data_IF_376680031332
#
_entry.id   IF_376680031332
#
_cell.length_a   1.000
_cell.length_b   1.000
_cell.length_c   1.000
_cell.angle_alpha   90.00
_cell.angle_beta   90.00
_cell.angle_gamma   90.00
#
_symmetry.space_group_name_H-M   'P 1'
#
loop_
_entity.id
_entity.type
_entity.pdbx_description
1 polymer ?
#
# COMPACT_ATOMS: atom_id res chain seq x y z
N UNK A 1 -12.01 1.53 -15.62
CA UNK A 1 -10.86 0.94 -14.25
C UNK A 1 -10.59 -0.14 -14.04
N UNK A 2 -11.43 -0.21 -12.96
CA UNK A 2 -11.21 -1.68 -12.07
C UNK A 2 -11.06 -3.18 -13.05
N UNK A 3 -11.63 -3.05 -14.76
CA UNK A 3 -11.34 -4.15 -15.32
C UNK A 3 -9.89 -4.31 -15.89
N UNK A 4 -9.29 -3.17 -15.62
CA UNK A 4 -7.62 -3.24 -16.76
C UNK A 4 -7.17 -4.03 -15.23
N UNK A 5 -7.43 -3.36 -13.79
CA UNK A 5 -6.60 -3.81 -12.87
C UNK A 5 -6.81 -5.10 -12.88
N UNK A 6 -8.26 -5.47 -12.66
CA UNK A 6 -8.37 -7.26 -12.81
C UNK A 6 -7.36 -7.94 -13.88
N UNK A 7 -7.01 -7.46 -14.66
CA UNK A 7 -6.62 -8.27 -16.11
C UNK A 7 -5.29 -8.24 -15.53
N UNK A 8 -4.69 -7.09 -15.78
CA UNK A 8 -3.12 -6.91 -14.97
C UNK A 8 -2.92 -7.79 -14.02
N UNK A 9 -3.32 -7.97 -13.35
CA UNK A 9 -3.13 -8.18 -11.40
C UNK A 9 -4.52 -9.36 -11.21
N UNK A 10 -4.04 -10.83 -11.86
CA UNK A 10 -5.05 -11.72 -11.32
C UNK A 10 -4.92 -12.35 -10.35
N UNK A 11 -3.55 -11.87 -9.43
CA UNK A 11 -3.51 -12.37 -7.91
C UNK A 11 -4.49 -11.21 -6.62
N UNK A 12 -5.40 -10.72 -7.55
CA UNK A 12 -6.06 -9.71 -6.44
C UNK A 12 -8.04 -10.06 -6.95
N UNK A 13 -8.44 -10.13 -6.21
CA UNK A 13 -9.84 -10.52 -6.34
C UNK A 13 -10.61 -9.10 -5.78
N UNK A 14 -10.69 -8.28 -4.74
CA UNK A 14 -10.81 -7.28 -4.01
C UNK A 14 -10.36 -5.72 -4.34
N UNK A 15 -10.91 -4.78 -4.76
CA UNK A 15 -10.59 -3.47 -4.78
C UNK A 15 -11.29 -2.79 -3.84
N UNK A 16 -10.92 -1.69 -3.11
CA UNK A 16 -11.45 -1.13 -1.95
C UNK A 16 -11.36 0.12 -2.41
N UNK A 17 -11.92 1.08 -2.26
CA UNK A 17 -12.06 2.44 -2.12
C UNK A 17 -11.50 3.22 -1.23
N UNK A 18 -10.41 3.85 -1.03
CA UNK A 18 -10.01 4.96 0.14
C UNK A 18 -10.26 5.87 -0.19
N UNK A 19 -11.23 6.72 1.20
CA UNK A 19 -11.44 7.80 1.60
C UNK A 19 -11.24 8.58 2.39
N UNK A 20 -10.28 8.29 3.39
CA UNK A 20 -9.17 8.76 4.14
C UNK A 20 -8.86 10.39 3.80
N UNK A 21 -8.54 11.09 4.20
CA UNK A 21 -8.29 12.65 4.14
C UNK A 21 -7.03 13.07 4.24
N UNK A 22 -6.11 12.28 4.95
CA UNK A 22 -4.76 12.58 5.16
C UNK A 22 -3.85 11.65 3.90
N UNK A 23 -4.68 10.47 3.72
CA UNK A 23 -4.82 9.60 2.14
C UNK A 23 -4.72 10.58 1.32
N UNK A 24 -5.41 11.15 0.98
CA UNK A 24 -6.14 11.71 -0.11
C UNK A 24 -4.66 12.93 -0.32
N UNK A 25 -3.92 13.89 0.40
CA UNK A 25 -2.70 14.37 0.58
C UNK A 25 -1.75 13.97 -0.20
N UNK A 26 -1.95 13.00 -0.62
CA UNK A 26 -0.30 11.66 -1.30
C UNK A 26 -1.41 11.34 -3.03
N UNK A 27 -2.78 11.55 -3.26
CA UNK A 27 -3.13 11.78 -4.71
C UNK A 27 -1.86 11.50 -5.28
N UNK A 28 -1.96 11.35 -6.72
CA UNK A 28 -1.20 11.56 -8.08
C UNK A 28 0.66 11.51 -7.08
N UNK A 29 0.70 10.88 -6.20
CA UNK A 29 2.11 11.05 -5.66
C UNK A 29 2.88 9.78 -5.42
N UNK A 30 3.97 9.60 -5.32
CA UNK A 30 4.35 8.30 -4.79
C UNK A 30 5.02 8.24 -2.73
N UNK A 31 4.40 7.36 -2.39
CA UNK A 31 4.14 7.28 -1.10
C UNK A 31 4.98 6.04 -0.30
N UNK A 32 6.35 6.55 0.05
CA UNK A 32 7.36 5.31 0.86
C UNK A 32 6.95 4.56 2.21
N UNK A 33 7.36 3.58 2.36
CA UNK A 33 7.42 3.05 3.94
C UNK A 33 7.80 4.28 4.57
N UNK A 34 7.34 4.59 5.48
CA UNK A 34 7.66 5.23 6.76
C UNK A 34 7.37 4.36 8.26
N UNK A 35 5.96 3.39 7.83
CA UNK A 35 6.54 2.11 9.09
C UNK A 35 6.94 0.62 8.51
N UNK A 36 6.70 -0.37 9.56
CA UNK A 36 6.71 -1.78 9.05
C UNK A 36 5.46 -2.24 8.53
N UNK A 37 4.37 -1.83 8.82
CA UNK A 37 3.38 -2.39 8.73
C UNK A 37 2.73 -1.99 7.01
N UNK A 38 3.38 -0.99 6.78
CA UNK A 38 3.15 -0.21 5.49
C UNK A 38 4.11 -1.32 4.48
N UNK A 39 5.59 -0.96 5.14
CA UNK A 39 6.26 -2.30 3.68
C UNK A 39 5.64 -3.85 3.79
N UNK A 40 5.26 -4.16 5.04
CA UNK A 40 4.31 -5.63 4.93
C UNK A 40 3.51 -5.91 3.97
N UNK A 41 2.29 -4.90 4.00
CA UNK A 41 1.19 -5.09 3.40
C UNK A 41 0.71 -3.91 1.93
N UNK A 42 1.78 -2.96 2.18
CA UNK A 42 1.55 -2.07 0.92
C UNK A 42 2.70 -2.68 -0.17
N UNK A 43 3.98 -2.74 0.46
CA UNK A 43 5.04 -3.01 0.11
C UNK A 43 6.30 -1.82 -0.47
N UNK A 44 7.22 -1.66 -1.43
CA UNK A 44 8.16 -0.79 -1.38
C UNK A 44 7.73 0.72 -1.62
N UNK A 45 6.26 0.99 -1.87
CA UNK A 45 5.48 2.13 -2.24
C UNK A 45 4.28 2.01 -2.66
N UNK A 46 3.47 2.86 -2.38
CA UNK A 46 2.04 3.37 -3.18
C UNK A 46 2.48 4.23 -4.17
N UNK A 47 1.99 4.50 -5.20
CA UNK A 47 2.11 4.82 -6.35
C UNK A 47 0.79 4.38 -7.43
N UNK A 48 1.15 5.34 -8.66
CA UNK A 48 -0.07 5.27 -9.58
C UNK A 48 -0.25 4.00 -10.65
N UNK A 49 1.25 2.88 -10.91
CA UNK A 49 1.41 1.89 -11.49
C UNK A 49 0.28 0.47 -10.68
N UNK A 50 -0.31 0.50 -11.83
CA UNK A 50 -1.19 -0.41 -11.66
C UNK A 50 -0.79 -1.98 -10.93
N UNK A 51 0.39 -2.16 -10.54
CA UNK A 51 1.32 -3.36 -10.44
C UNK A 51 1.20 -3.08 -8.57
N UNK A 52 1.27 -1.85 -7.71
CA UNK A 52 1.03 -1.90 -6.59
C UNK A 52 -0.10 -1.94 -6.22
N UNK A 53 0.12 -2.50 -4.68
CA UNK A 53 -1.17 -2.62 -4.11
C UNK A 53 -1.96 -1.80 -3.16
N UNK A 54 -1.81 -0.94 -3.71
CA UNK A 54 -2.09 0.93 -3.55
C UNK A 54 -1.91 1.96 -4.30
N UNK A 55 -3.14 2.08 -5.00
CA UNK A 55 -3.52 2.75 -6.37
C UNK A 55 -3.40 4.07 -5.27
N UNK A 56 -2.25 5.38 -5.74
CA UNK A 56 -2.59 6.83 -5.39
C UNK A 56 -2.96 7.40 -6.84
N UNK A 57 -4.16 6.84 -7.42
CA UNK A 57 -4.32 8.28 -8.15
C UNK A 57 -4.81 9.20 -8.39
N UNK A 58 -4.56 10.24 -8.93
CA UNK A 58 -4.85 11.77 -8.75
C UNK A 58 -6.51 12.15 -8.34
N UNK A 59 -7.16 11.05 -8.89
CA UNK A 59 -9.09 11.25 -8.40
C UNK A 59 -9.22 10.55 -7.10
N UNK A 60 -8.78 9.21 -7.46
CA UNK A 60 -8.94 8.03 -6.11
C UNK A 60 -7.92 7.47 -5.74
N UNK A 61 -8.11 7.04 -4.69
CA UNK A 61 -7.11 6.25 -3.67
C UNK A 61 -8.23 4.29 -3.84
N UNK A 62 -7.20 4.01 -4.09
CA UNK A 62 -7.45 2.09 -3.93
C UNK A 62 -6.80 1.25 -3.63
N UNK A 63 -7.29 0.13 -2.44
CA UNK A 63 -6.72 -0.81 -2.31
C UNK A 63 -6.53 -2.00 -2.73
N UNK A 64 -6.10 -2.77 -3.19
CA UNK A 64 -6.24 -4.40 -3.98
C UNK A 64 -5.77 -5.31 -3.31
N UNK A 65 -6.44 -6.54 -3.04
CA UNK A 65 -5.83 -7.06 -2.55
C UNK A 65 -6.83 -8.60 -2.62
N UNK A 66 -6.53 -9.49 -2.13
CA UNK A 66 -7.01 -10.99 -2.54
C UNK A 66 -8.25 -11.12 -1.87
N UNK A 67 -8.41 -10.50 -0.56
CA UNK A 67 -9.91 -10.62 0.23
C UNK A 67 -10.21 -9.15 0.94
N UNK A 68 -11.38 -9.01 1.41
CA UNK A 68 -11.64 -7.96 1.81
C UNK A 68 -10.82 -7.65 3.23
N UNK A 69 -10.65 -8.71 3.97
CA UNK A 69 -10.07 -8.42 5.41
C UNK A 69 -8.37 -7.96 4.24
N UNK A 70 -8.13 -8.54 3.96
CA UNK A 70 -6.53 -7.67 3.26
C UNK A 70 -6.59 -6.37 3.08
N UNK A 71 -7.69 -6.24 2.37
CA UNK A 71 -7.69 -4.72 2.13
C UNK A 71 -8.12 -4.09 2.75
N UNK A 72 -8.65 -3.72 4.05
CA UNK A 72 -9.04 -3.31 5.52
C UNK A 72 -7.74 -3.00 6.55
N UNK A 73 -7.13 -4.10 6.41
CA UNK A 73 -5.44 -4.08 6.80
C UNK A 73 -4.70 -3.45 6.37
N UNK A 74 -4.44 -3.41 5.01
CA UNK A 74 -3.74 -2.29 3.87
C UNK A 74 -4.10 -0.55 3.83
N UNK A 75 -5.49 -0.77 3.86
CA UNK A 75 -6.23 0.62 4.12
C UNK A 75 -5.50 1.42 5.70
N UNK A 76 -5.61 0.55 6.85
CA UNK A 76 -5.62 1.01 8.26
C UNK A 76 -4.01 1.52 8.34
N UNK A 77 -3.07 0.29 7.52
CA UNK A 77 -1.43 0.56 7.63
C UNK A 77 -1.02 1.87 5.88
N UNK A 78 -1.72 2.00 5.43
CA UNK A 78 -1.59 3.23 4.68
C UNK A 78 -2.26 4.40 5.79
N UNK A 79 -3.02 4.71 6.08
CA UNK A 79 -3.77 5.68 6.74
C UNK A 79 -2.56 6.11 7.71
N UNK A 80 -2.45 4.88 8.59
CA UNK A 80 -0.52 5.33 9.75
C UNK A 80 0.67 5.70 9.13
N UNK A 81 0.19 5.42 7.76
CA UNK A 81 1.70 5.50 7.07
C UNK A 81 1.77 6.95 6.63
N UNK A 82 0.15 7.74 6.07
CA UNK A 82 0.03 9.16 5.89
C UNK A 82 0.14 9.93 6.83
N UNK A 83 0.13 9.29 8.14
CA UNK A 83 0.06 10.62 9.47
C UNK A 83 2.03 10.34 9.52
N UNK A 84 2.70 9.12 9.56
CA UNK A 84 4.02 9.26 9.99
C UNK A 84 4.68 9.78 8.82
N UNK A 85 4.18 9.91 7.91
CA UNK A 85 5.22 10.64 6.10
C UNK A 85 4.65 11.97 6.73
N UNK A 86 3.29 12.83 6.78
CA UNK A 86 3.04 13.98 7.26
C UNK A 86 4.56 14.67 8.27
N UNK A 87 4.47 13.66 9.57
CA UNK A 87 5.43 14.33 10.69
C UNK A 87 6.74 14.18 10.13
N UNK A 88 7.02 13.37 9.56
CA UNK A 88 8.43 13.00 9.28
C UNK A 88 9.10 14.19 8.33
N UNK A 89 8.24 15.02 7.44
CA UNK A 89 8.40 15.88 6.58
C UNK A 89 8.51 17.18 7.42
N UNK A 90 8.16 17.03 8.15
CA UNK A 90 8.62 18.13 9.28
C UNK A 90 9.60 17.95 10.40
N UNK A 91 9.77 16.71 10.99
CA UNK A 91 10.94 16.45 11.59
C UNK A 91 11.93 16.09 11.00
N UNK A 92 12.46 15.75 9.67
CA UNK A 92 13.31 15.82 8.58
C UNK A 92 13.51 13.86 8.60
N UNK A 93 12.66 13.36 9.14
CA UNK A 93 12.98 12.24 9.08
C UNK A 93 12.92 11.11 7.89
N UNK A 94 14.09 10.09 7.18
CA UNK A 94 13.55 9.59 5.99
C UNK A 94 12.89 8.27 6.12
N UNK A 95 11.93 7.71 5.20
CA UNK A 95 11.61 6.70 5.04
C UNK A 95 12.29 5.64 4.75
N UNK A 96 12.01 4.59 5.40
CA UNK A 96 12.56 3.17 5.73
C UNK A 96 13.20 2.85 3.92
N UNK A 97 14.34 1.73 4.33
CA UNK A 97 15.23 2.14 2.84
C UNK A 97 14.18 1.13 2.12
N UNK A 98 14.47 1.06 0.68
CA UNK A 98 14.17 0.09 -0.49
C UNK A 98 14.01 -1.07 -0.13
N UNK A 99 15.62 -1.98 0.24
CA UNK A 99 15.56 -2.88 0.10
C UNK A 99 15.45 -3.56 1.37
N UNK A 100 15.47 -3.18 2.67
CA UNK A 100 14.78 -3.54 3.70
C UNK A 100 13.04 -3.57 3.76
N UNK A 101 12.25 -2.82 3.17
CA UNK A 101 11.05 -2.56 2.74
C UNK A 101 10.71 -3.94 1.89
N UNK A 102 11.82 -4.11 0.94
CA UNK A 102 11.33 -5.44 0.23
C UNK A 102 11.53 -7.05 0.89
N UNK A 103 12.77 -6.81 1.93
CA UNK A 103 12.89 -8.05 2.43
C UNK A 103 11.59 -7.94 3.42
N UNK A 104 11.28 -7.02 3.83
CA UNK A 104 9.75 -6.81 4.91
C UNK A 104 8.60 -7.53 3.83
N UNK A 105 8.67 -7.41 2.89
CA UNK A 105 7.21 -7.85 2.13
C UNK A 105 7.28 -9.29 1.82
N UNK A 106 8.51 -9.45 1.15
CA UNK A 106 8.80 -11.08 1.03
C UNK A 106 8.54 -11.74 2.05
N UNK A 107 8.83 -11.57 2.99
CA UNK A 107 8.88 -11.95 4.77
C UNK A 107 7.47 -12.35 4.92
N UNK A 108 6.75 -11.12 4.72
CA UNK A 108 5.18 -11.20 5.18
C UNK A 108 4.61 -12.29 3.88
N UNK A 109 4.50 -11.92 2.51
CA UNK A 109 4.00 -12.54 1.56
C UNK A 109 4.49 -14.59 1.84
N UNK A 110 5.93 -14.75 2.49
CA UNK A 110 6.11 -16.13 2.30
C UNK A 110 5.76 -16.55 3.68
N UNK A 111 5.07 -15.75 4.47
CA UNK A 111 4.34 -16.34 5.97
C UNK A 111 3.07 -16.55 5.49
N UNK A 112 2.23 -15.69 4.99
CA UNK A 112 0.96 -16.23 4.36
C UNK A 112 0.79 -16.74 3.37
N UNK A 113 1.81 -17.28 2.55
CA UNK A 113 1.61 -18.15 1.40
C UNK A 113 1.88 -19.80 2.19
N UNK A 114 2.69 -19.56 3.29
CA UNK A 114 2.50 -21.04 3.94
C UNK A 114 1.44 -21.65 4.92
N UNK A 115 0.54 -20.38 4.66
CA UNK A 115 -1.00 -20.34 5.62
C UNK A 115 -2.20 -21.15 5.04
N UNK A 116 -1.93 -21.03 3.25
CA UNK A 116 -3.01 -21.28 2.38
C UNK A 116 -2.80 -22.49 1.65
N UNK A 117 -1.78 -23.08 2.13
CA UNK A 117 -1.64 -24.94 1.50
C UNK A 117 -1.81 -25.65 2.71
#
# INVERSE_FOLDING_TARGET
MHKKIYWKRKDISVIKLCSDGEVAHFRGQTMRPYLDDFARLVGNAANQDLRSNVLLLPDQVFCLGKSLRHTVEMELALRKNARAARIAKLSGTVPIARWDAYLMNLRYQRKYFKQTK
#
